data_IF_839186408500
#
_entry.id   IF_839186408500
#
_cell.length_a   1.000
_cell.length_b   1.000
_cell.length_c   1.000
_cell.angle_alpha   90.00
_cell.angle_beta   90.00
_cell.angle_gamma   90.00
#
_symmetry.space_group_name_H-M   'P 1'
#
loop_
_entity.id
_entity.type
_entity.pdbx_description
1 polymer ?
#
# COMPACT_ATOMS: atom_id res chain seq x y z
N UNK A 1 -18.45 -13.40 -16.96
CA UNK A 1 -18.56 -14.85 -17.58
C UNK A 1 -17.77 -15.81 -17.05
N UNK A 2 -17.73 -15.64 -15.64
CA UNK A 2 -16.63 -17.19 -14.80
C UNK A 2 -15.26 -17.20 -15.87
N UNK A 3 -15.12 -16.55 -16.89
CA UNK A 3 -13.62 -16.65 -17.32
C UNK A 3 -12.73 -15.76 -17.01
N UNK A 4 -11.22 -16.51 -16.96
CA UNK A 4 -9.97 -15.98 -16.52
C UNK A 4 -9.86 -15.06 -17.41
N UNK A 5 -10.10 -13.57 -17.09
CA UNK A 5 -9.48 -12.28 -17.71
C UNK A 5 -7.93 -12.29 -18.11
N UNK A 6 -6.99 -12.82 -17.01
CA UNK A 6 -5.54 -12.41 -17.06
C UNK A 6 -5.56 -12.61 -18.54
N UNK A 7 -5.62 -13.43 -19.50
CA UNK A 7 -5.06 -13.73 -21.11
C UNK A 7 -5.36 -11.98 -21.70
N UNK A 8 -6.83 -11.46 -21.86
CA UNK A 8 -7.16 -10.36 -22.02
C UNK A 8 -6.80 -8.91 -21.30
N UNK A 9 -6.34 -8.76 -19.80
CA UNK A 9 -5.32 -7.99 -19.66
C UNK A 9 -3.62 -8.28 -19.96
N UNK A 10 -3.26 -9.49 -20.63
CA UNK A 10 -1.98 -9.25 -21.08
C UNK A 10 -1.74 -8.85 -22.64
N UNK A 11 -3.11 -8.94 -23.25
CA UNK A 11 -3.46 -8.37 -24.25
C UNK A 11 -3.58 -6.70 -24.36
N UNK A 12 -4.79 -6.44 -23.66
CA UNK A 12 -4.37 -4.79 -23.33
C UNK A 12 -2.99 -4.03 -22.67
N UNK A 13 -2.23 -4.65 -22.21
CA UNK A 13 -1.43 -3.86 -21.87
C UNK A 13 -0.26 -3.92 -22.70
N UNK A 14 -0.37 -4.47 -23.74
CA UNK A 14 0.29 -4.26 -25.53
C UNK A 14 0.17 -3.24 -25.99
N UNK A 15 -0.96 -2.33 -25.11
CA UNK A 15 -1.30 -1.24 -25.94
C UNK A 15 -0.60 -0.33 -25.27
N UNK A 16 -0.30 0.69 -26.01
CA UNK A 16 0.67 2.01 -25.24
C UNK A 16 -0.12 2.88 -24.35
N UNK A 17 -1.69 3.31 -24.88
CA UNK A 17 -2.16 4.05 -23.99
C UNK A 17 -2.99 3.34 -22.73
N UNK A 18 -2.71 1.99 -22.73
CA UNK A 18 -3.14 1.47 -21.23
C UNK A 18 -1.72 0.94 -20.82
N UNK A 19 -0.63 0.55 -20.80
CA UNK A 19 1.19 0.27 -20.25
C UNK A 19 0.96 1.68 -19.64
N UNK A 20 0.86 3.15 -20.49
CA UNK A 20 1.44 4.15 -19.75
C UNK A 20 0.58 4.52 -19.21
N UNK A 21 -0.90 4.61 -18.82
CA UNK A 21 -1.64 4.88 -17.39
C UNK A 21 -1.21 4.24 -16.18
N UNK A 22 -0.63 2.70 -16.20
CA UNK A 22 -0.13 2.20 -14.87
C UNK A 22 1.30 1.56 -15.06
N UNK A 23 2.33 2.31 -15.67
CA UNK A 23 3.81 1.82 -16.25
C UNK A 23 4.14 0.63 -15.12
N UNK A 24 4.36 1.05 -13.84
CA UNK A 24 4.90 0.03 -12.78
C UNK A 24 3.97 -0.90 -12.99
N UNK A 25 3.03 -0.72 -11.88
CA UNK A 25 1.70 -1.81 -12.38
C UNK A 25 2.02 -2.64 -13.77
N UNK A 26 1.65 -2.05 -14.36
CA UNK A 26 1.89 -3.05 -15.69
C UNK A 26 3.43 -3.81 -15.69
N UNK A 27 4.46 -3.14 -15.55
CA UNK A 27 5.49 -4.36 -15.64
C UNK A 27 5.69 -4.85 -14.80
N UNK A 28 4.84 -4.40 -13.14
CA UNK A 28 5.00 -5.82 -12.56
C UNK A 28 4.28 -7.38 -13.04
N UNK A 29 2.82 -6.78 -13.72
CA UNK A 29 2.24 -7.53 -14.02
C UNK A 29 2.78 -8.53 -14.80
N UNK A 30 3.33 -8.08 -15.75
CA UNK A 30 3.94 -8.39 -17.02
C UNK A 30 5.29 -9.57 -16.78
N UNK A 31 5.51 -9.08 -15.14
CA UNK A 31 7.01 -10.09 -15.01
C UNK A 31 6.50 -11.16 -13.83
N UNK A 32 5.41 -10.69 -12.80
CA UNK A 32 5.21 -11.57 -12.12
C UNK A 32 3.58 -12.13 -12.41
N UNK A 33 3.33 -12.30 -13.73
CA UNK A 33 2.01 -12.64 -13.93
C UNK A 33 0.72 -12.51 -13.18
N UNK A 34 0.46 -11.64 -12.15
CA UNK A 34 -0.19 -11.01 -11.39
C UNK A 34 -0.58 -9.65 -11.28
N UNK A 35 -1.49 -9.20 -11.66
CA UNK A 35 -2.07 -7.78 -11.66
C UNK A 35 -2.28 -7.25 -9.76
N UNK A 36 -1.10 -6.29 -9.92
CA UNK A 36 -1.04 -5.39 -8.59
C UNK A 36 -2.31 -4.64 -8.62
N UNK A 37 -2.97 -4.81 -7.82
CA UNK A 37 -4.29 -3.64 -6.79
C UNK A 37 -3.65 -1.98 -7.17
N UNK A 38 -2.35 -2.32 -6.15
CA UNK A 38 -2.10 -0.52 -5.62
C UNK A 38 -1.31 0.09 -6.96
N UNK A 39 -1.43 1.64 -7.07
CA UNK A 39 -1.17 2.24 -7.99
C UNK A 39 0.14 2.31 -8.16
N UNK A 40 0.68 2.75 -9.45
CA UNK A 40 2.30 2.36 -9.70
C UNK A 40 2.89 3.79 -8.72
N UNK A 41 2.52 4.96 -8.09
CA UNK A 41 3.50 5.62 -7.53
C UNK A 41 3.62 4.60 -6.31
N UNK A 42 2.58 4.01 -5.90
CA UNK A 42 3.42 3.25 -4.07
C UNK A 42 3.84 1.95 -4.80
N UNK A 43 3.65 1.11 -6.03
CA UNK A 43 4.56 0.01 -6.09
C UNK A 43 5.68 0.49 -6.49
N UNK A 44 6.01 1.32 -6.79
CA UNK A 44 7.73 2.24 -7.13
C UNK A 44 8.47 2.16 -6.13
N UNK A 45 7.41 2.49 -4.70
CA UNK A 45 8.15 2.49 -3.20
C UNK A 45 8.86 1.27 -3.30
N UNK A 46 7.48 0.35 -2.46
CA UNK A 46 7.82 -1.00 -2.18
C UNK A 46 9.00 -1.97 -2.57
N UNK A 47 9.10 -1.86 -3.85
CA UNK A 47 9.79 -2.41 -4.76
C UNK A 47 11.39 -2.01 -5.05
N UNK A 48 12.41 -3.11 -4.80
CA UNK A 48 13.61 -2.35 -5.25
C UNK A 48 13.87 -2.11 -6.76
N UNK A 49 12.71 -2.23 -7.78
CA UNK A 49 13.15 -2.54 -9.21
C UNK A 49 13.18 -0.62 -9.47
N UNK A 50 12.95 0.05 -9.38
CA UNK A 50 12.13 1.20 -10.22
C UNK A 50 13.14 2.49 -9.49
N UNK A 51 12.74 2.83 -8.22
CA UNK A 51 13.49 3.79 -7.56
C UNK A 51 14.99 4.26 -6.93
N UNK A 52 15.74 3.09 -7.81
CA UNK A 52 17.11 2.97 -7.42
C UNK A 52 17.94 4.11 -8.27
N UNK A 53 17.81 4.46 -9.31
CA UNK A 53 18.49 4.66 -10.19
C UNK A 53 18.19 6.09 -11.30
N UNK A 54 18.88 7.17 -11.64
CA UNK A 54 17.37 8.13 -12.27
C UNK A 54 16.88 7.80 -13.25
N UNK A 55 17.89 6.90 -14.04
CA UNK A 55 17.35 6.19 -15.10
C UNK A 55 16.14 5.60 -15.26
N UNK A 56 16.02 4.49 -14.19
CA UNK A 56 14.79 4.14 -14.09
C UNK A 56 13.85 4.78 -13.49
N UNK A 57 13.90 5.79 -12.53
CA UNK A 57 12.95 7.29 -12.05
C UNK A 57 12.27 7.84 -13.35
N UNK A 58 13.61 7.73 -14.29
CA UNK A 58 12.83 9.11 -15.54
C UNK A 58 11.88 7.73 -16.49
N UNK A 59 12.30 6.55 -16.27
CA UNK A 59 11.55 5.55 -17.13
C UNK A 59 10.02 5.18 -16.63
N UNK A 60 10.14 4.66 -15.65
CA UNK A 60 9.41 4.64 -14.67
C UNK A 60 8.14 5.08 -14.04
N UNK A 61 8.75 6.62 -13.27
CA UNK A 61 7.82 7.42 -12.04
C UNK A 61 7.52 8.77 -12.68
N UNK A 62 7.62 8.71 -13.97
CA UNK A 62 7.47 10.29 -14.15
C UNK A 62 6.02 10.40 -15.11
N UNK A 63 6.10 9.26 -16.38
CA UNK A 63 5.14 9.57 -17.46
C UNK A 63 3.98 8.86 -17.34
N UNK A 64 3.81 8.06 -16.58
CA UNK A 64 2.13 7.22 -15.78
C UNK A 64 1.31 8.52 -15.89
N UNK A 65 0.06 8.01 -16.33
CA UNK A 65 -0.88 9.61 -17.07
C UNK A 65 -1.88 9.08 -16.13
N UNK A 66 -1.98 8.10 -15.17
CA UNK A 66 -3.04 7.49 -14.35
C UNK A 66 -2.58 8.52 -12.94
N UNK A 67 -3.61 8.43 -11.74
CA UNK A 67 -3.46 8.76 -10.37
C UNK A 67 -2.27 9.06 -9.91
N UNK A 68 -1.25 8.55 -9.54
CA UNK A 68 0.29 8.98 -9.28
C UNK A 68 1.41 8.20 -9.83
N UNK A 69 1.92 8.91 -10.83
CA UNK A 69 2.33 8.26 -11.55
C UNK A 69 4.29 7.72 -10.96
N UNK A 70 4.30 8.14 -9.31
CA UNK A 70 5.32 8.36 -8.32
C UNK A 70 6.56 9.50 -8.39
N UNK A 71 6.03 10.18 -9.00
CA UNK A 71 6.64 11.80 -8.74
C UNK A 71 7.35 11.79 -7.42
N UNK A 72 8.71 12.34 -7.18
CA UNK A 72 8.65 12.79 -5.62
C UNK A 72 8.02 13.91 -4.95
N UNK A 73 7.40 13.54 -3.43
CA UNK A 73 6.62 13.99 -2.37
C UNK A 73 5.27 14.24 -3.24
N UNK A 74 4.65 13.23 -4.18
CA UNK A 74 3.24 13.68 -5.01
C UNK A 74 2.02 14.03 -4.00
N UNK A 75 2.06 13.05 -3.36
CA UNK A 75 1.02 13.82 -2.25
C UNK A 75 0.94 14.54 -1.07
N UNK A 76 1.91 14.92 -1.20
CA UNK A 76 2.55 16.14 -0.24
C UNK A 76 2.46 17.24 -1.01
N UNK A 77 2.47 17.69 -1.92
CA UNK A 77 1.77 18.75 -2.88
C UNK A 77 0.46 18.50 -3.19
N UNK A 78 0.02 17.79 -3.06
CA UNK A 78 -1.60 17.48 -3.10
C UNK A 78 -2.14 18.08 -2.02
N UNK A 79 -1.15 17.71 -0.34
CA UNK A 79 -1.97 18.55 0.14
C UNK A 79 -1.72 19.74 0.92
N UNK A 80 -0.40 20.32 0.26
CA UNK A 80 -0.55 21.75 0.16
C UNK A 80 -0.87 22.57 -0.24
N UNK A 81 -1.66 21.88 -1.48
CA UNK A 81 -2.75 22.45 -2.34
C UNK A 81 -3.73 22.67 -1.66
N UNK A 82 -4.19 21.71 -1.22
CA UNK A 82 -5.51 21.81 -0.20
C UNK A 82 -5.68 22.78 0.97
N UNK A 83 -4.19 22.72 1.46
CA UNK A 83 -4.46 23.37 2.54
C UNK A 83 -4.95 24.61 2.18
N UNK A 84 -4.39 25.59 1.66
CA UNK A 84 -4.79 26.73 1.11
C UNK A 84 -6.30 27.17 0.47
N UNK A 85 -7.39 25.65 0.02
CA UNK A 85 -8.23 25.91 -1.12
C UNK A 85 -9.71 25.02 -0.24
N UNK A 86 -9.26 24.31 0.73
CA UNK A 86 -10.06 23.27 1.11
C UNK A 86 -11.67 24.02 1.65
N UNK A 87 -11.36 25.34 2.42
CA UNK A 87 -12.60 26.40 2.90
C UNK A 87 -13.24 26.82 1.99
N UNK A 88 -12.35 27.06 0.70
CA UNK A 88 -13.64 28.08 -0.29
C UNK A 88 -14.09 26.39 -1.52
N UNK A 89 -13.73 25.39 -1.11
CA UNK A 89 -13.87 24.47 -1.79
C UNK A 89 -15.69 23.59 -1.11
N UNK A 90 -15.79 23.54 0.24
CA UNK A 90 -16.52 23.52 1.21
C UNK A 90 -18.04 24.37 1.01
N UNK A 91 -17.37 25.45 1.04
CA UNK A 91 -18.25 27.03 0.65
C UNK A 91 -19.10 26.29 -0.40
N UNK A 92 -18.17 26.47 -1.87
CA UNK A 92 -19.17 25.79 -2.75
C UNK A 92 -19.54 24.76 -2.89
N UNK A 93 -19.61 23.69 -2.48
CA UNK A 93 -20.36 22.46 -2.12
C UNK A 93 -21.22 22.81 -1.36
N UNK A 94 -21.33 23.45 -0.47
CA UNK A 94 -22.82 23.70 0.45
C UNK A 94 -23.63 24.52 -0.70
N UNK A 95 -22.88 25.67 -1.18
CA UNK A 95 -23.92 26.07 -2.03
C UNK A 95 -24.74 25.61 -3.57
N UNK A 96 -23.80 24.17 -3.65
CA UNK A 96 -24.73 23.26 -4.78
C UNK A 96 -26.21 23.23 -4.10
N UNK A 97 -26.86 23.72 -5.51
CA UNK A 97 -28.54 23.00 -5.13
C UNK A 97 -29.13 21.32 -5.18
N UNK A 98 -27.80 20.75 -5.50
CA UNK A 98 -28.56 19.55 -5.52
C UNK A 98 -26.63 18.36 -5.63
N UNK A 99 -27.01 17.99 -3.87
CA UNK A 99 -25.61 16.97 -4.23
C UNK A 99 -26.33 15.24 -4.40
N UNK A 100 -25.41 14.58 -5.38
CA UNK A 100 -26.15 13.55 -5.52
C UNK A 100 -25.70 12.17 -4.42
N UNK A 101 -26.86 11.87 -4.04
CA UNK A 101 -27.77 11.08 -2.80
C UNK A 101 -27.26 9.67 -3.76
N UNK A 102 -26.40 9.21 -4.46
CA UNK A 102 -25.99 8.16 -4.29
C UNK A 102 -25.13 7.47 -3.49
N UNK A 103 -25.11 6.39 -3.33
CA UNK A 103 -23.77 5.70 -2.80
C UNK A 103 -22.94 6.24 -3.28
N UNK A 104 -21.63 6.60 -2.67
CA UNK A 104 -20.71 6.35 -2.73
C UNK A 104 -19.50 4.75 -3.03
N UNK A 105 -18.31 5.14 -3.96
CA UNK A 105 -17.86 3.97 -3.35
C UNK A 105 -16.80 3.50 -1.99
N UNK A 106 -16.39 3.89 -1.37
CA UNK A 106 -16.47 4.09 0.03
C UNK A 106 -16.55 2.45 0.90
N UNK A 107 -15.87 1.67 1.79
CA UNK A 107 -15.94 0.52 1.87
C UNK A 107 -17.41 0.75 3.56
N UNK A 108 -16.76 1.90 4.08
CA UNK A 108 -17.46 1.94 5.55
C UNK A 108 -18.90 1.90 5.57
N UNK A 109 -19.18 2.93 4.80
CA UNK A 109 -20.94 2.71 4.84
C UNK A 109 -21.08 1.61 4.39
N UNK A 110 -20.80 0.75 3.52
CA UNK A 110 -21.67 -0.90 3.01
C UNK A 110 -21.21 -1.63 4.34
N UNK A 111 -19.96 -1.47 5.19
CA UNK A 111 -19.81 -2.06 6.19
C UNK A 111 -21.05 -2.05 7.20
N UNK A 112 -21.11 -0.25 7.53
CA UNK A 112 -21.81 -0.55 8.54
C UNK A 112 -23.36 -0.92 8.41
N UNK A 113 -23.53 -1.02 7.11
CA UNK A 113 -24.86 -1.72 6.58
C UNK A 113 -25.16 -3.06 6.80
N UNK A 114 -24.27 -3.56 6.56
CA UNK A 114 -24.11 -4.67 6.55
C UNK A 114 -23.80 -5.46 8.38
N UNK A 115 -23.38 -4.50 9.47
CA UNK A 115 -22.80 -5.17 10.50
C UNK A 115 -24.09 -4.52 11.35
N UNK A 116 -24.19 -3.24 11.07
CA UNK A 116 -25.69 -2.57 12.36
C UNK A 116 -26.63 -2.00 11.39
N UNK A 117 -26.80 -1.73 10.37
CA UNK A 117 -27.92 -1.18 9.68
C UNK A 117 -28.49 -1.82 8.75
N UNK A 118 -29.81 -2.26 8.14
CA UNK A 118 -30.39 -2.93 7.41
C UNK A 118 -29.68 -4.29 6.95
N UNK A 119 -28.39 -5.07 7.37
CA UNK A 119 -27.82 -6.31 7.30
C UNK A 119 -27.64 -6.93 5.87
N UNK A 120 -27.88 -5.78 4.74
CA UNK A 120 -27.08 -5.96 3.71
C UNK A 120 -25.69 -6.86 3.47
N UNK A 121 -25.53 -7.65 3.16
CA UNK A 121 -24.07 -8.60 3.14
C UNK A 121 -22.95 -7.52 2.83
N UNK A 122 -22.08 -7.43 2.21
CA UNK A 122 -21.02 -6.90 1.90
C UNK A 122 -19.31 -7.45 1.89
N UNK A 123 -19.12 -7.87 0.22
CA UNK A 123 -18.08 -8.29 0.46
C UNK A 123 -17.12 -7.20 -0.13
N UNK A 124 -15.96 -7.24 0.12
CA UNK A 124 -14.61 -6.40 0.28
C UNK A 124 -13.45 -6.90 0.74
N UNK A 125 -12.53 -6.66 0.46
CA UNK A 125 -11.01 -6.88 0.44
C UNK A 125 -10.58 -6.09 2.04
N UNK A 126 -10.30 -6.40 2.69
CA UNK A 126 -10.06 -6.37 4.36
C UNK A 126 -8.72 -7.05 4.92
N UNK A 127 -8.27 -5.54 5.68
CA UNK A 127 -7.31 -5.97 6.58
C UNK A 127 -7.13 -6.93 8.12
N UNK A 128 -6.63 -8.16 8.18
CA UNK A 128 -6.63 -8.84 9.34
C UNK A 128 -5.28 -9.52 9.20
N UNK A 129 -5.77 -10.30 10.66
CA UNK A 129 -4.39 -11.18 11.32
C UNK A 129 -4.58 -12.28 10.45
N UNK A 130 -3.11 -12.91 9.92
CA UNK A 130 -3.00 -14.22 9.08
C UNK A 130 -3.09 -15.19 10.23
N UNK A 131 -4.07 -16.00 10.66
CA UNK A 131 -4.47 -16.95 11.38
C UNK A 131 -4.75 -18.16 10.54
N UNK A 132 -4.12 -18.59 9.49
CA UNK A 132 -4.27 -19.62 8.02
C UNK A 132 -5.06 -18.85 7.14
N UNK A 133 -4.98 -18.16 6.80
CA UNK A 133 -6.00 -17.11 5.76
C UNK A 133 -4.99 -17.27 4.41
N UNK A 134 -3.77 -17.16 4.53
CA UNK A 134 -2.50 -17.32 3.02
C UNK A 134 -1.46 -17.83 4.11
N UNK A 135 -1.52 -19.37 3.55
CA UNK A 135 -0.51 -20.35 4.18
C UNK A 135 0.96 -19.87 4.04
N UNK A 136 1.21 -19.30 3.24
CA UNK A 136 3.06 -19.61 3.01
C UNK A 136 3.18 -17.90 2.99
N UNK A 137 2.27 -17.16 4.05
CA UNK A 137 3.06 -15.79 4.53
C UNK A 137 2.86 -15.96 5.86
N UNK A 138 3.30 -15.43 6.58
CA UNK A 138 3.71 -15.30 8.47
C UNK A 138 2.57 -15.68 9.20
N UNK A 139 2.68 -16.12 10.20
CA UNK A 139 1.37 -16.28 11.12
C UNK A 139 0.80 -14.84 11.67
N UNK A 140 0.06 -14.33 11.93
CA UNK A 140 -0.25 -13.68 13.24
C UNK A 140 0.14 -12.20 11.69
N UNK A 141 0.75 -12.34 10.94
CA UNK A 141 1.13 -10.85 10.07
C UNK A 141 -0.10 -10.12 9.35
N UNK A 142 -0.16 -8.88 9.56
CA UNK A 142 -1.94 -8.17 8.86
C UNK A 142 -1.69 -8.83 7.14
N UNK A 143 -2.58 -8.89 7.00
CA UNK A 143 -3.16 -8.88 5.24
C UNK A 143 -4.38 -8.77 4.96
N UNK A 144 -4.39 -8.44 3.38
CA UNK A 144 -5.64 -8.08 2.92
C UNK A 144 -6.21 -9.27 1.96
N UNK A 145 -7.74 -9.59 2.71
CA UNK A 145 -7.95 -10.73 1.89
C UNK A 145 -9.43 -10.29 2.12
N UNK A 146 -10.12 -11.38 1.18
CA UNK A 146 -11.54 -11.22 1.12
C UNK A 146 -12.43 -11.74 2.27
N UNK A 147 -13.39 -11.06 2.54
CA UNK A 147 -14.23 -11.01 3.66
C UNK A 147 -15.41 -10.20 3.48
N UNK A 148 -16.34 -10.99 4.15
CA UNK A 148 -17.67 -10.68 3.78
C UNK A 148 -18.46 -10.05 5.30
N UNK A 149 -18.84 -8.33 5.33
CA UNK A 149 -19.29 -8.30 6.74
C UNK A 149 -20.85 -8.58 6.82
N UNK A 150 -21.12 -8.60 7.76
CA UNK A 150 -22.65 -9.26 7.77
C UNK A 150 -23.10 -8.67 9.67
N UNK A 151 -24.43 -9.09 9.90
CA UNK A 151 -24.76 -8.88 11.01
C UNK A 151 -24.11 -9.68 12.11
N UNK A 152 -23.14 -10.80 12.11
CA UNK A 152 -22.45 -11.77 12.97
C UNK A 152 -20.94 -11.15 12.84
N UNK A 153 -20.61 -9.76 12.19
CA UNK A 153 -19.94 -9.21 12.15
C UNK A 153 -18.86 -9.37 10.62
N UNK A 154 -17.42 -9.52 11.02
CA UNK A 154 -16.65 -9.86 9.27
C UNK A 154 -16.15 -11.51 9.61
N UNK A 155 -16.37 -12.15 8.15
CA UNK A 155 -16.09 -13.82 7.73
C UNK A 155 -15.10 -13.21 6.85
N UNK A 156 -13.79 -13.60 7.48
CA UNK A 156 -12.98 -13.33 6.46
C UNK A 156 -12.65 -14.67 5.61
N UNK A 157 -12.14 -14.63 4.44
CA UNK A 157 -12.21 -15.96 3.50
C UNK A 157 -10.75 -16.56 3.49
N UNK A 158 -10.18 -18.08 3.81
CA UNK A 158 -9.33 -18.72 3.42
C UNK A 158 -8.65 -18.07 1.76
N UNK A 159 -7.61 -18.06 1.22
CA UNK A 159 -6.98 -17.43 -0.17
C UNK A 159 -6.26 -18.70 -0.53
N UNK A 160 -5.82 -19.73 0.25
CA UNK A 160 -4.54 -20.37 0.39
C UNK A 160 -3.30 -20.13 -0.32
N UNK A 161 -1.94 -20.89 -0.13
CA UNK A 161 -0.66 -20.67 -0.36
C UNK A 161 -0.96 -19.22 -1.76
N UNK A 162 -0.18 -18.36 -1.84
CA UNK A 162 0.38 -17.29 -2.79
C UNK A 162 1.35 -18.53 -3.71
N UNK A 163 1.07 -18.03 -5.20
CA UNK A 163 2.48 -17.88 -6.07
C UNK A 163 3.86 -17.69 -5.81
N UNK A 164 4.69 -18.83 -5.61
CA UNK A 164 6.15 -19.03 -4.52
C UNK A 164 6.68 -17.35 -4.65
N UNK A 165 6.63 -16.72 -6.03
CA UNK A 165 7.12 -15.52 -6.50
C UNK A 165 6.58 -14.33 -5.56
N UNK A 166 5.27 -15.05 -5.69
CA UNK A 166 4.77 -13.53 -5.15
C UNK A 166 4.73 -13.60 -3.60
N UNK A 167 5.00 -14.41 -2.78
CA UNK A 167 4.83 -15.14 -1.52
C UNK A 167 6.27 -14.32 -0.75
N UNK A 168 7.43 -14.44 -1.61
CA UNK A 168 8.76 -14.03 -1.44
C UNK A 168 8.24 -12.42 -1.26
N UNK A 169 7.92 -12.12 -2.64
CA UNK A 169 7.60 -10.22 -2.47
C UNK A 169 7.07 -10.10 -1.07
N UNK A 170 5.89 -10.49 -0.66
CA UNK A 170 4.89 -9.90 0.13
C UNK A 170 5.41 -10.41 1.46
N UNK A 171 6.01 -11.64 2.06
CA UNK A 171 6.87 -11.88 3.21
C UNK A 171 8.25 -10.80 3.61
N UNK A 172 8.91 -10.11 2.35
CA UNK A 172 9.67 -9.14 3.10
C UNK A 172 9.21 -8.02 3.83
N UNK A 173 7.86 -7.62 2.81
CA UNK A 173 7.52 -6.31 3.57
C UNK A 173 6.34 -6.73 4.97
N UNK A 174 5.80 -8.32 5.37
CA UNK A 174 5.38 -8.35 6.09
C UNK A 174 6.28 -8.86 7.74
N UNK A 175 7.66 -8.96 7.51
CA UNK A 175 8.09 -9.58 8.27
C UNK A 175 9.02 -8.03 8.43
N UNK A 176 8.98 -7.05 7.29
CA UNK A 176 10.12 -5.86 8.08
C UNK A 176 8.52 -5.16 9.09
N UNK A 177 7.63 -5.33 8.59
CA UNK A 177 6.38 -4.38 9.10
C UNK A 177 6.20 -4.99 10.64
N UNK A 178 6.15 -6.33 10.94
CA UNK A 178 6.09 -7.20 11.84
C UNK A 178 7.49 -6.25 13.30
N UNK A 179 8.54 -6.76 12.52
CA UNK A 179 10.01 -6.27 13.11
C UNK A 179 9.90 -4.80 13.70
N UNK A 180 9.52 -3.95 12.65
CA UNK A 180 9.21 -2.55 13.61
C UNK A 180 8.10 -2.42 14.27
N UNK A 181 7.02 -3.18 14.34
CA UNK A 181 5.97 -2.68 15.39
C UNK A 181 7.14 -3.75 16.79
N UNK A 182 7.42 -4.89 16.48
CA UNK A 182 8.18 -5.16 17.55
C UNK A 182 9.22 -3.93 18.26
N UNK A 183 9.80 -3.68 17.63
CA UNK A 183 10.81 -2.49 17.88
C UNK A 183 10.23 -1.60 18.70
N UNK A 184 8.82 -0.86 18.07
CA UNK A 184 7.88 -0.17 18.78
C UNK A 184 7.63 0.02 19.61
N UNK A 185 7.03 -1.24 20.37
CA UNK A 185 6.49 -1.91 21.03
C UNK A 185 7.83 -1.91 22.23
N UNK A 186 8.34 -2.96 22.18
CA UNK A 186 10.21 -3.38 22.57
C UNK A 186 10.57 -1.47 23.50
N UNK A 187 10.77 -0.64 22.59
CA UNK A 187 11.49 0.56 22.24
C UNK A 187 12.94 0.35 21.91
N UNK A 188 13.04 -0.87 21.27
CA UNK A 188 14.46 -1.25 20.37
C UNK A 188 14.49 -0.66 19.10
N UNK A 189 15.58 0.38 19.03
CA UNK A 189 15.58 0.70 18.25
C UNK A 189 16.71 0.20 16.84
N UNK A 190 17.62 -0.95 17.75
CA UNK A 190 17.96 -1.70 16.98
C UNK A 190 16.99 -2.70 15.86
N UNK A 191 15.68 -3.05 16.45
CA UNK A 191 14.64 -3.70 15.73
C UNK A 191 14.71 -3.06 14.36
N UNK A 192 14.28 -1.44 14.39
CA UNK A 192 13.74 -0.58 13.54
C UNK A 192 14.79 -0.55 12.73
N UNK A 193 16.37 -0.36 12.80
CA UNK A 193 16.85 -0.33 12.19
C UNK A 193 17.40 -1.83 11.08
N UNK A 194 16.52 -2.72 11.98
CA UNK A 194 16.79 -4.35 11.29
C UNK A 194 15.54 -4.21 9.96
N UNK A 195 14.57 -3.89 10.26
CA UNK A 195 13.57 -3.67 9.66
C UNK A 195 13.91 -2.80 8.55
N UNK A 196 14.81 -1.36 8.44
CA UNK A 196 14.77 -0.80 7.48
C UNK A 196 15.80 -1.17 6.36
N UNK A 197 17.02 -2.21 6.78
CA UNK A 197 17.91 -2.40 6.20
C UNK A 197 17.32 -3.73 5.13
N UNK A 198 16.50 -4.19 5.70
CA UNK A 198 15.85 -5.20 4.70
C UNK A 198 14.69 -4.59 4.23
N UNK A 199 14.16 -3.30 4.37
CA UNK A 199 13.38 -2.47 3.08
C UNK A 199 14.06 -2.86 1.98
N UNK A 200 13.06 -3.12 0.50
CA UNK A 200 13.45 -3.63 -0.56
C UNK A 200 14.15 -2.36 -1.87
N UNK A 201 13.78 -0.97 -1.22
CA UNK A 201 14.29 0.49 -1.84
C UNK A 201 15.51 0.52 -1.20
N UNK A 202 15.31 0.79 0.12
CA UNK A 202 16.31 1.19 1.24
C UNK A 202 17.84 0.54 1.09
N UNK A 203 17.23 -0.43 1.49
CA UNK A 203 18.21 -1.64 0.69
C UNK A 203 19.23 -1.94 -0.74
N UNK A 204 18.61 -1.13 -1.58
CA UNK A 204 19.17 -1.22 -2.95
C UNK A 204 19.43 0.30 -3.25
N UNK A 205 19.34 1.06 -2.27
CA UNK A 205 19.78 2.79 -2.03
C UNK A 205 21.29 2.80 -1.95
N UNK A 206 21.24 1.95 -0.61
CA UNK A 206 22.15 2.69 0.20
C UNK A 206 23.13 1.37 1.22
N UNK A 207 24.33 1.65 1.33
CA UNK A 207 24.97 0.77 2.04
C UNK A 207 24.62 0.59 3.95
N UNK A 208 24.60 -0.64 4.47
CA UNK A 208 24.56 -1.20 5.82
C UNK A 208 24.79 0.22 6.56
N UNK A 209 25.87 1.22 6.62
CA UNK A 209 26.75 2.33 7.16
C UNK A 209 26.07 3.38 6.73
N UNK A 210 25.24 3.97 5.44
CA UNK A 210 23.91 4.91 5.48
C UNK A 210 23.09 4.96 5.80
N UNK A 211 22.66 3.44 5.69
CA UNK A 211 21.00 3.31 6.55
C UNK A 211 21.30 3.44 7.88
N UNK A 212 22.15 3.07 8.70
CA UNK A 212 22.36 3.00 10.22
C UNK A 212 22.68 4.96 10.49
N UNK A 213 22.89 5.57 9.70
CA UNK A 213 23.10 7.06 9.89
C UNK A 213 21.67 7.61 9.17
N UNK A 214 21.05 7.07 8.46
CA UNK A 214 20.07 7.90 8.12
C UNK A 214 18.55 7.61 9.14
N UNK A 215 18.43 6.13 9.94
CA UNK A 215 17.74 5.63 10.74
C UNK A 215 18.57 6.55 12.05
N UNK A 216 19.46 6.87 12.61
CA UNK A 216 19.91 7.62 13.56
C UNK A 216 19.39 9.49 13.74
N UNK A 217 19.48 9.59 12.24
CA UNK A 217 19.01 10.77 11.80
C UNK A 217 17.56 11.41 12.30
N UNK A 218 16.84 9.84 11.45
CA UNK A 218 15.13 10.59 11.59
C UNK A 218 14.57 9.93 13.24
N UNK A 219 15.69 9.24 14.05
CA UNK A 219 15.00 8.78 15.39
C UNK A 219 15.50 10.33 15.78
N UNK A 220 16.44 11.19 15.59
CA UNK A 220 16.86 12.33 16.51
C UNK A 220 15.88 13.41 16.06
N UNK A 221 15.08 13.41 14.74
CA UNK A 221 14.27 14.51 14.23
C UNK A 221 13.49 14.46 15.22
N UNK A 222 12.82 12.94 15.17
CA UNK A 222 11.26 12.63 15.74
C UNK A 222 11.10 11.76 17.33
N UNK A 223 12.38 12.50 17.92
CA UNK A 223 12.54 11.92 19.12
C UNK A 223 11.84 12.10 19.79
N UNK A 224 10.62 13.59 20.04
CA UNK A 224 9.77 14.03 20.98
C UNK A 224 8.41 13.27 20.58
N UNK A 225 8.25 12.42 19.43
CA UNK A 225 7.12 12.12 18.81
C UNK A 225 7.45 10.55 19.38
N UNK A 226 8.51 9.78 19.48
CA UNK A 226 8.57 8.72 20.05
C UNK A 226 9.86 8.35 21.15
N UNK A 227 8.89 8.76 22.21
CA UNK A 227 9.12 8.78 23.78
C UNK A 227 9.94 7.39 24.16
N UNK A 228 9.78 6.07 23.59
CA UNK A 228 9.50 5.01 24.21
C UNK A 228 11.27 4.85 23.98
N UNK A 229 11.46 5.52 22.65
CA UNK A 229 12.92 4.92 22.40
C UNK A 229 14.12 5.76 23.12
N UNK A 230 14.67 5.69 24.45
CA UNK A 230 15.32 6.36 25.51
C UNK A 230 16.72 6.32 25.24
N UNK A 231 17.36 5.63 24.54
CA UNK A 231 18.44 4.88 23.96
C UNK A 231 18.62 4.72 22.76
N UNK A 232 19.92 5.41 21.39
CA UNK A 232 20.22 4.67 20.45
C UNK A 232 21.75 3.87 20.03
N UNK A 233 21.52 2.77 19.62
CA UNK A 233 22.30 1.91 19.67
C UNK A 233 24.04 2.34 19.47
#
# INVERSE_FOLDING_TARGET
NGKDAYPLIREAVKRPEIYNEEQVRNEMFLHLDYYATESSGHNSEYNAWFRKRADLIEKYCRHSTGWNPGEYAFILKEYLERENTWKSEIKKWLEEPSTDLKRGKEYAANIFNATIGDGTLYEFNGNVRNFGLIDNLPEGCCVEVPVIASNRGFSPIHVDSLPPQLAILNNISAQCEELAVEGAISGDPKKIFQAIYFDPLTSAVLSLAEIEKMVKEMFEKNKNQLPQFKHFW
#
